data_IF_294120463778
#
_entry.id   IF_294120463778
#
_cell.length_a   1.000
_cell.length_b   1.000
_cell.length_c   1.000
_cell.angle_alpha   90.00
_cell.angle_beta   90.00
_cell.angle_gamma   90.00
#
_symmetry.space_group_name_H-M   'P 1'
#
loop_
_entity.id
_entity.type
_entity.pdbx_description
1 polymer ?
#
# COMPACT_ATOMS: atom_id res chain seq x y z
N UNK A 1 4.83 8.34 20.85
CA UNK A 1 4.83 7.44 19.15
C UNK A 1 3.83 8.62 18.22
N UNK A 2 4.14 8.47 17.17
CA UNK A 2 3.53 9.53 16.21
C UNK A 2 2.31 9.82 16.00
N UNK A 3 1.63 8.68 16.02
CA UNK A 3 0.09 7.69 16.02
C UNK A 3 -0.69 8.12 16.97
N UNK A 4 0.39 8.69 18.49
CA UNK A 4 -0.52 9.08 19.73
C UNK A 4 -0.73 10.41 19.95
N UNK A 5 -0.22 10.97 18.80
CA UNK A 5 -0.47 12.50 18.85
C UNK A 5 -1.98 12.73 18.89
N UNK A 6 -2.54 14.21 19.90
CA UNK A 6 -3.58 14.94 19.72
C UNK A 6 -4.23 15.34 17.99
N UNK A 7 -5.12 14.92 17.97
CA UNK A 7 -5.62 14.94 16.80
C UNK A 7 -5.37 14.41 15.79
N UNK A 8 -4.75 12.85 15.82
CA UNK A 8 -4.06 12.02 14.85
C UNK A 8 -5.73 11.55 14.96
N UNK A 9 -6.32 11.19 13.77
CA UNK A 9 -7.57 10.27 13.32
C UNK A 9 -7.45 8.91 13.04
N UNK A 10 -6.10 9.30 11.45
CA UNK A 10 -5.66 8.24 10.84
C UNK A 10 -4.25 7.93 10.71
N UNK A 11 -3.84 7.04 10.54
CA UNK A 11 -2.44 6.45 9.70
C UNK A 11 -2.27 5.74 8.78
N UNK A 12 -1.03 6.54 8.10
CA UNK A 12 -0.82 5.16 6.71
C UNK A 12 0.58 5.03 6.84
N UNK A 13 0.95 3.78 7.13
CA UNK A 13 2.57 3.70 7.41
C UNK A 13 3.09 2.79 6.56
N UNK A 14 4.58 3.85 6.24
CA UNK A 14 5.24 3.32 4.89
C UNK A 14 6.31 2.34 5.76
N UNK A 15 6.47 0.39 5.12
CA UNK A 15 7.26 0.00 5.61
C UNK A 15 7.92 0.29 7.47
N UNK A 16 6.53 0.46 8.41
CA UNK A 16 7.01 0.44 9.49
C UNK A 16 8.16 -0.67 10.40
N UNK A 17 9.04 -0.06 10.62
CA UNK A 17 9.63 -1.12 11.96
C UNK A 17 8.78 -0.95 13.12
N UNK A 18 7.90 -2.15 13.21
CA UNK A 18 7.25 -2.62 14.22
C UNK A 18 7.65 -4.10 15.02
N UNK A 19 8.57 -3.80 15.78
CA UNK A 19 9.15 -5.11 16.59
C UNK A 19 8.38 -5.94 17.25
N UNK A 20 8.47 -7.30 17.69
CA UNK A 20 7.82 -7.56 18.58
C UNK A 20 7.75 -6.68 20.07
N UNK A 21 6.27 -6.71 20.65
CA UNK A 21 6.17 -5.32 21.94
C UNK A 21 5.95 -4.32 21.13
N UNK A 22 6.21 -3.76 20.05
CA UNK A 22 5.96 -2.58 19.53
C UNK A 22 4.72 -1.90 20.42
N UNK A 23 4.36 -0.97 21.00
CA UNK A 23 3.12 -0.64 21.77
C UNK A 23 1.97 -0.41 20.44
N UNK A 24 0.59 -0.65 20.93
CA UNK A 24 -0.48 -0.52 20.32
C UNK A 24 -1.88 0.15 20.88
N UNK A 25 -1.84 0.50 21.81
CA UNK A 25 -3.04 1.05 23.00
C UNK A 25 -3.25 2.01 22.63
N UNK A 26 -2.30 3.16 22.25
CA UNK A 26 -2.55 4.76 21.09
C UNK A 26 -3.16 4.41 19.89
N UNK A 27 -3.25 2.94 19.55
CA UNK A 27 -4.16 3.08 18.61
C UNK A 27 -5.65 2.99 18.42
N UNK A 28 -6.19 2.75 19.44
CA UNK A 28 -7.95 2.34 19.81
C UNK A 28 -8.70 3.14 18.70
N UNK A 29 -9.45 3.19 18.90
CA UNK A 29 -10.38 4.32 17.80
C UNK A 29 -9.51 5.02 16.65
N UNK A 30 -8.34 4.38 16.35
CA UNK A 30 -7.89 5.45 14.62
C UNK A 30 -7.98 3.80 13.82
N UNK A 31 -8.34 4.93 12.72
CA UNK A 31 -8.23 3.95 11.26
C UNK A 31 -6.35 4.13 10.97
N UNK A 32 -6.03 2.77 10.58
CA UNK A 32 -4.28 2.22 9.80
C UNK A 32 -4.57 1.43 9.53
N UNK A 33 -3.45 2.48 8.30
CA UNK A 33 -3.42 1.27 7.28
C UNK A 33 -1.58 1.53 6.80
N UNK A 34 -1.17 -0.18 7.04
CA UNK A 34 0.35 -0.29 6.66
C UNK A 34 0.11 -0.84 5.58
N UNK A 35 1.58 -0.39 4.49
CA UNK A 35 2.00 -0.78 3.25
C UNK A 35 3.46 -1.28 3.27
N UNK A 36 3.87 -2.31 2.81
CA UNK A 36 4.81 -3.13 2.99
C UNK A 36 5.20 -3.92 2.29
N UNK A 37 6.74 -3.39 2.02
CA UNK A 37 6.80 -4.49 0.60
C UNK A 37 7.08 -6.15 1.25
N UNK A 38 6.97 -6.82 0.28
CA UNK A 38 6.71 -8.54 0.69
C UNK A 38 8.08 -9.05 0.48
N UNK A 39 8.96 -8.68 -0.06
CA UNK A 39 10.91 -8.76 0.27
C UNK A 39 11.16 -7.49 0.94
N UNK A 40 10.80 -6.74 1.75
CA UNK A 40 11.95 -6.24 3.10
C UNK A 40 12.63 -6.99 3.75
N UNK A 41 13.77 -6.53 3.56
CA UNK A 41 14.50 -7.70 4.97
C UNK A 41 15.23 -6.33 5.67
N UNK A 42 15.12 -4.96 5.61
CA UNK A 42 15.31 -4.09 7.12
C UNK A 42 13.97 -4.38 7.96
N UNK A 43 12.75 -4.11 7.16
CA UNK A 43 11.91 -4.02 8.20
C UNK A 43 11.07 -5.31 8.22
N UNK A 44 10.85 -6.72 9.38
CA UNK A 44 10.30 -7.47 8.67
C UNK A 44 8.85 -7.51 8.14
N UNK A 45 8.00 -7.84 6.79
CA UNK A 45 6.69 -7.63 7.06
C UNK A 45 5.88 -8.54 7.71
N UNK A 46 6.45 -9.74 8.34
CA UNK A 46 5.49 -10.72 9.15
C UNK A 46 5.28 -9.55 10.83
N UNK A 47 6.38 -9.11 11.07
CA UNK A 47 6.15 -7.68 12.23
C UNK A 47 5.21 -6.59 12.32
N UNK A 48 5.28 -6.66 10.64
CA UNK A 48 4.34 -5.72 10.61
C UNK A 48 2.34 -6.31 10.44
N UNK A 49 2.59 -7.57 10.51
CA UNK A 49 1.26 -8.32 10.48
C UNK A 49 0.76 -8.60 11.94
N UNK A 50 1.71 -9.18 12.70
CA UNK A 50 1.24 -9.16 13.55
C UNK A 50 1.09 -7.43 14.42
N UNK A 51 1.91 -6.33 14.05
CA UNK A 51 1.20 -4.88 14.63
C UNK A 51 0.29 -4.79 14.58
N UNK A 52 -0.60 -4.94 12.89
CA UNK A 52 -2.02 -4.97 12.77
C UNK A 52 -2.91 -5.35 13.79
N UNK A 53 -2.66 -6.91 13.48
CA UNK A 53 -3.16 -8.24 14.42
C UNK A 53 -3.35 -7.21 15.92
N UNK A 54 -2.44 -7.05 16.38
CA UNK A 54 -2.30 -6.44 17.84
C UNK A 54 -3.12 -5.06 17.82
N UNK A 55 -3.06 -4.17 17.01
CA UNK A 55 -3.97 -2.73 16.79
C UNK A 55 -5.46 -3.03 16.86
N UNK A 56 -5.82 -4.40 15.82
CA UNK A 56 -7.26 -4.80 15.84
C UNK A 56 -7.56 -5.34 17.20
N UNK A 57 -7.03 -5.82 18.02
CA UNK A 57 -7.16 -6.26 19.34
C UNK A 57 -7.37 -5.09 20.15
N UNK A 58 -6.40 -4.30 19.77
CA UNK A 58 -6.87 -3.24 20.78
C UNK A 58 -7.53 -1.94 20.68
N UNK A 59 -8.81 -2.36 19.51
CA UNK A 59 -9.46 -1.65 18.91
C UNK A 59 -9.83 -0.79 17.77
N UNK A 60 -8.25 -0.92 17.40
CA UNK A 60 -8.06 0.37 15.76
C UNK A 60 -8.74 -0.42 14.79
N UNK A 61 -9.36 0.05 13.65
CA UNK A 61 -9.95 -0.48 12.52
C UNK A 61 -8.47 -0.43 11.42
N UNK A 62 -7.58 -1.53 11.70
CA UNK A 62 -6.18 -1.58 11.01
C UNK A 62 -6.25 -2.89 9.78
N UNK A 63 -5.92 -2.58 9.03
CA UNK A 63 -5.21 -3.27 7.96
C UNK A 63 -4.12 -2.91 7.62
N UNK A 64 -3.30 -3.69 6.22
CA UNK A 64 -2.26 -3.90 5.64
C UNK A 64 -2.17 -4.35 4.47
N UNK A 65 -1.78 -3.90 3.65
CA UNK A 65 -1.16 -3.96 1.63
C UNK A 65 0.15 -4.78 1.91
N UNK A 66 0.47 -5.75 1.32
CA UNK A 66 1.61 -6.02 0.67
C UNK A 66 1.80 -5.44 -0.83
N UNK A 67 3.06 -5.17 -0.77
CA UNK A 67 3.39 -4.63 -2.24
C UNK A 67 4.56 -5.88 -2.53
N UNK A 68 3.89 -6.44 -3.78
CA UNK A 68 4.70 -7.64 -4.68
C UNK A 68 6.18 -6.83 -4.92
N UNK A 69 6.86 -7.85 -4.92
CA UNK A 69 8.27 -7.45 -5.34
C UNK A 69 9.10 -6.43 -4.58
N UNK A 70 8.31 -6.02 -3.43
CA UNK A 70 8.87 -5.02 -3.17
C UNK A 70 9.91 -4.93 -2.06
N UNK A 71 11.14 -4.08 -1.84
CA UNK A 71 12.25 -3.98 -0.92
C UNK A 71 11.37 -2.75 -0.32
N UNK A 72 11.97 -2.59 1.12
CA UNK A 72 11.71 -2.05 2.31
C UNK A 72 11.31 -0.31 1.47
N UNK A 73 12.11 0.70 0.63
CA UNK A 73 11.93 1.94 -0.10
C UNK A 73 10.94 1.48 -1.10
N UNK A 74 10.23 0.48 -1.34
CA UNK A 74 9.59 0.34 -2.74
C UNK A 74 9.39 1.07 -3.80
N UNK A 75 10.47 1.77 -4.07
CA UNK A 75 11.34 2.63 -4.56
C UNK A 75 10.80 1.77 -6.39
N UNK A 76 10.83 0.89 -6.83
CA UNK A 76 10.38 0.21 -8.28
C UNK A 76 8.75 0.08 -8.43
N UNK A 77 8.61 0.30 -7.53
CA UNK A 77 6.60 0.07 -7.21
C UNK A 77 6.32 1.98 -6.80
N UNK A 78 6.99 2.62 -6.97
CA UNK A 78 6.62 4.16 -6.52
C UNK A 78 5.31 4.71 -6.70
N UNK A 79 5.16 4.46 -7.67
CA UNK A 79 3.87 4.89 -8.52
C UNK A 79 2.57 4.19 -7.90
N UNK A 80 3.08 3.03 -7.35
CA UNK A 80 1.77 1.87 -6.61
C UNK A 80 1.61 2.81 -5.30
N UNK A 81 2.34 2.35 -5.00
CA UNK A 81 2.16 2.84 -3.08
C UNK A 81 2.13 4.19 -3.02
N UNK A 82 2.58 5.27 -3.69
CA UNK A 82 1.98 6.65 -3.68
C UNK A 82 0.66 6.72 -4.03
N UNK A 83 0.53 6.23 -4.98
CA UNK A 83 -1.15 6.06 -5.20
C UNK A 83 -2.16 6.00 -4.23
N UNK A 84 -1.52 4.72 -3.88
CA UNK A 84 -2.69 3.86 -2.76
C UNK A 84 -2.00 4.81 -1.15
N UNK A 85 -1.33 5.39 -1.13
CA UNK A 85 -1.35 5.95 0.47
C UNK A 85 -1.80 7.27 0.22
N UNK A 86 -2.05 8.43 -1.30
CA UNK A 86 -2.81 9.58 -1.55
C UNK A 86 -3.97 9.33 -1.88
N UNK A 87 -4.57 8.04 -1.69
CA UNK A 87 -6.05 7.30 -1.93
C UNK A 87 -6.62 7.19 -0.17
N UNK A 88 -5.56 6.64 0.25
CA UNK A 88 -6.08 6.33 1.51
C UNK A 88 -5.83 7.61 2.08
N UNK A 89 -4.94 8.65 2.36
CA UNK A 89 -5.48 9.77 3.18
C UNK A 89 -6.57 10.51 2.63
N UNK A 90 -6.71 10.83 1.43
CA UNK A 90 -7.92 11.21 1.02
C UNK A 90 -9.45 10.57 1.42
N UNK A 91 -9.17 9.23 1.47
CA UNK A 91 -10.34 8.39 2.53
C UNK A 91 -10.27 8.62 4.13
N UNK A 92 -8.85 8.75 4.84
CA UNK A 92 -9.61 9.10 5.94
C UNK A 92 -9.73 10.78 6.05
N UNK A 93 -9.20 11.59 5.56
CA UNK A 93 -9.85 13.00 5.54
C UNK A 93 -10.94 13.51 5.03
N UNK A 94 -11.91 13.01 3.84
CA UNK A 94 -13.03 13.10 3.46
C UNK A 94 -13.85 11.20 2.90
N UNK A 95 -14.25 10.45 4.08
CA UNK A 95 -14.79 8.97 3.28
C UNK A 95 -15.40 8.87 2.82
N UNK A 96 -16.51 9.79 2.23
CA UNK A 96 -17.72 10.04 1.52
C UNK A 96 -17.05 10.74 0.25
N UNK A 97 -16.02 11.73 0.13
CA UNK A 97 -15.93 12.18 -1.30
C UNK A 97 -14.75 11.74 -1.83
N UNK A 98 -14.18 10.52 -1.25
CA UNK A 98 -12.71 10.40 -1.64
C UNK A 98 -12.91 8.69 -1.09
N UNK A 99 -13.96 7.77 -1.73
CA UNK A 99 -13.48 6.61 -1.24
C UNK A 99 -12.10 5.71 -1.73
N UNK A 100 -11.76 4.98 -0.91
CA UNK A 100 -10.56 3.98 -1.53
C UNK A 100 -10.55 2.56 -0.78
N UNK A 101 -11.21 2.33 -2.06
CA UNK A 101 -11.76 0.69 -1.70
C UNK A 101 -10.11 -0.30 -1.43
N UNK A 102 -9.34 -0.04 -1.65
CA UNK A 102 -8.26 -0.52 -1.64
C UNK A 102 -8.15 -0.83 0.47
N UNK A 103 -8.13 0.47 0.81
CA UNK A 103 -8.24 0.98 2.15
C UNK A 103 -9.36 -0.11 2.70
N UNK A 104 -10.44 0.04 2.69
CA UNK A 104 -11.86 -0.82 3.59
C UNK A 104 -11.38 -2.54 3.22
N UNK A 105 -10.60 -2.79 2.24
CA UNK A 105 -10.48 -4.25 1.82
C UNK A 105 -9.52 -4.70 2.73
N UNK A 106 -8.38 -3.73 2.82
CA UNK A 106 -7.13 -4.03 4.01
C UNK A 106 -7.68 -4.34 5.31
N UNK A 107 -9.23 -3.36 5.55
CA UNK A 107 -9.64 -3.51 6.76
C UNK A 107 -10.27 -4.85 7.26
N UNK A 108 -11.08 -5.35 6.37
CA UNK A 108 -11.96 -6.55 5.72
C UNK A 108 -11.18 -7.94 6.01
N UNK A 109 -10.02 -7.89 5.12
CA UNK A 109 -9.14 -8.81 5.40
C UNK A 109 -8.53 -9.98 6.24
N UNK A 110 -8.44 -11.29 6.13
CA UNK A 110 -7.64 -12.36 7.30
C UNK A 110 -6.31 -12.04 6.78
N UNK A 111 -5.79 -11.96 5.92
CA UNK A 111 -4.68 -12.08 5.31
C UNK A 111 -4.03 -10.86 4.42
N UNK A 112 -3.59 -10.22 4.32
CA UNK A 112 -2.91 -9.01 3.39
C UNK A 112 -2.92 -9.20 2.21
N UNK A 113 -3.65 -8.06 1.61
CA UNK A 113 -3.91 -8.05 0.40
C UNK A 113 -3.06 -7.33 -0.81
N UNK A 114 -2.33 -8.44 -1.47
CA UNK A 114 -1.11 -8.09 -2.24
C UNK A 114 -1.47 -7.03 -3.60
N UNK A 115 -0.82 -6.01 -3.52
CA UNK A 115 -0.75 -4.79 -4.00
C UNK A 115 0.36 -4.97 -5.56
N UNK A 116 -0.06 -5.91 -6.77
CA UNK A 116 1.00 -5.99 -7.70
C UNK A 116 0.97 -4.86 -8.65
N UNK A 117 2.25 -4.22 -8.95
CA UNK A 117 2.20 -3.22 -10.30
C UNK A 117 1.35 -3.23 -11.30
N UNK A 118 0.91 -2.37 -11.99
CA UNK A 118 0.12 -1.68 -12.57
C UNK A 118 0.84 -3.07 -14.29
N UNK A 119 0.20 -3.82 -14.80
CA UNK A 119 0.65 -4.40 -15.75
C UNK A 119 1.54 -3.20 -16.71
N UNK A 120 2.65 -2.91 -17.54
CA UNK A 120 3.55 -2.13 -18.00
C UNK A 120 2.85 -3.05 -19.40
N UNK A 121 1.88 -2.76 -19.92
CA UNK A 121 1.47 -2.95 -21.18
C UNK A 121 3.06 -2.36 -22.39
N UNK A 122 3.23 -3.42 -23.09
CA UNK A 122 4.68 -2.64 -23.90
C UNK A 122 4.31 -1.72 -24.36
N UNK A 123 4.43 -0.55 -25.00
CA UNK A 123 4.24 0.68 -26.48
C UNK A 123 4.07 -0.32 -27.13
N UNK A 124 2.90 -0.01 -27.69
CA UNK A 124 2.92 -0.55 -29.32
C UNK A 124 3.82 -0.28 -30.24
N UNK A 125 4.63 -1.65 -30.93
CA UNK A 125 5.48 -1.65 -31.35
C UNK A 125 5.19 -0.62 -33.38
N UNK A 126 5.87 0.26 -33.21
CA UNK A 126 5.33 1.15 -34.18
C UNK A 126 5.49 0.12 -35.83
N UNK A 127 4.32 -0.17 -36.07
CA UNK A 127 4.11 -1.20 -37.54
C UNK A 127 5.06 -0.60 -38.32
N UNK A 128 5.76 -1.71 -39.21
CA UNK A 128 6.57 -1.87 -39.86
C UNK A 128 6.32 -1.27 -41.22
N UNK A 129 7.03 -0.26 -41.70
CA UNK A 129 6.10 0.25 -43.21
C UNK A 129 6.41 -0.56 -44.02
N UNK A 130 5.04 -0.91 -44.52
CA UNK A 130 4.63 -1.94 -45.63
C UNK A 130 5.23 -1.81 -46.55
N UNK A 131 5.91 -2.85 -47.12
CA UNK A 131 6.50 -2.89 -48.33
C UNK A 131 6.30 -2.28 -49.56
N UNK A 132 7.66 -1.82 -49.43
CA UNK A 132 7.64 -0.46 -50.79
C UNK A 132 7.28 -1.13 -52.35
N UNK A 133 6.35 -0.69 -53.09
CA UNK A 133 6.04 -0.90 -54.50
C UNK A 133 7.16 -1.02 -55.23
N UNK A 134 7.84 -1.48 -55.67
CA UNK A 134 9.13 -0.58 -57.08
C UNK A 134 8.33 -0.66 -58.08
N UNK A 135 8.58 0.83 -58.65
CA UNK A 135 7.93 0.67 -59.59
C UNK A 135 8.51 0.16 -61.12
N UNK A 136 7.55 -1.11 -61.24
CA UNK A 136 7.66 -1.47 -63.20
C UNK A 136 8.14 -0.80 -63.72
N UNK A 137 9.31 -1.36 -65.21
CA UNK A 137 9.42 -0.86 -65.75
C UNK A 137 8.74 -0.43 -66.77
#
# INVERSE_FOLDING_TARGET
RAAGADGVRGVVALAPWCPPGEPVAQLSGRDVLVLHGDRDRDTDPAESVAYVSRARAAGARAGMLLVADGDHAMLRHHAGWHRTATAAVSHLLAPEAAPCELFVRALSAAEPPVLHPARHDPPDRPQAPGPVREPGC
#
